data_IF_060406290384
#
_entry.id   IF_060406290384
#
_cell.length_a   1.000
_cell.length_b   1.000
_cell.length_c   1.000
_cell.angle_alpha   90.00
_cell.angle_beta   90.00
_cell.angle_gamma   90.00
#
_symmetry.space_group_name_H-M   'P 1'
#
loop_
_entity.id
_entity.type
_entity.pdbx_description
1 polymer ?
#
# COMPACT_ATOMS: atom_id res chain seq x y z
N UNK A 1 -1.73 34.47 14.08
CA UNK A 1 -1.53 33.33 13.14
C UNK A 1 -1.56 32.50 14.29
N UNK A 2 -2.56 31.52 14.39
CA UNK A 2 -2.64 29.99 15.34
C UNK A 2 -1.32 28.98 14.59
N UNK A 3 -0.30 28.98 15.29
CA UNK A 3 0.56 28.30 14.92
C UNK A 3 0.12 26.88 14.61
N UNK A 4 0.12 26.06 13.38
CA UNK A 4 -0.23 25.10 12.80
C UNK A 4 1.02 23.96 13.73
N UNK A 5 0.32 23.49 14.15
CA UNK A 5 1.14 21.93 15.23
C UNK A 5 1.19 21.12 14.78
N UNK A 6 1.34 20.09 14.37
CA UNK A 6 1.60 18.33 13.85
C UNK A 6 1.14 17.88 15.24
N UNK A 7 0.10 16.81 16.13
CA UNK A 7 -0.04 16.09 16.71
C UNK A 7 0.97 14.82 16.47
N UNK A 8 2.25 14.17 16.92
CA UNK A 8 2.61 13.59 16.49
C UNK A 8 2.30 11.78 17.04
N UNK A 9 1.92 12.25 18.20
CA UNK A 9 1.01 11.03 18.71
C UNK A 9 -0.51 10.37 18.29
N UNK A 10 -0.99 11.44 17.83
CA UNK A 10 -2.39 11.35 16.91
C UNK A 10 -1.43 10.51 15.65
N UNK A 11 -1.02 11.38 14.86
CA UNK A 11 -0.44 10.18 13.96
C UNK A 11 0.12 9.12 13.76
N UNK A 12 1.21 8.81 14.37
CA UNK A 12 1.41 7.62 15.03
C UNK A 12 0.42 6.42 15.47
N UNK A 13 -0.61 7.14 16.05
CA UNK A 13 -1.97 5.72 16.02
C UNK A 13 -2.80 5.75 15.28
N UNK A 14 -3.13 6.81 14.19
CA UNK A 14 -3.61 6.78 13.15
C UNK A 14 -2.65 5.53 12.36
N UNK A 15 -1.49 5.78 11.74
CA UNK A 15 -0.18 5.00 11.05
C UNK A 15 -0.28 4.00 11.71
N UNK A 16 -0.78 3.55 13.02
CA UNK A 16 -0.85 2.09 13.32
C UNK A 16 -2.55 1.65 13.33
N UNK A 17 -2.89 2.11 12.89
CA UNK A 17 -4.14 1.66 12.66
C UNK A 17 -4.35 1.53 11.12
N UNK A 18 -3.97 1.59 10.41
CA UNK A 18 -3.86 1.93 8.73
C UNK A 18 -2.95 0.59 8.69
N UNK A 19 -1.18 -0.01 9.43
CA UNK A 19 -0.65 -0.58 9.00
C UNK A 19 -1.50 -1.95 9.60
N UNK A 20 -2.60 -1.98 10.70
CA UNK A 20 -3.40 -3.59 10.69
C UNK A 20 -4.58 -3.90 9.95
N UNK A 21 -5.10 -2.56 9.17
CA UNK A 21 -6.03 -2.37 7.98
C UNK A 21 -5.11 -2.95 7.02
N UNK A 22 -3.82 -2.66 7.15
CA UNK A 22 -3.26 -3.32 5.85
C UNK A 22 -2.87 -4.61 5.66
N UNK A 23 -2.36 -4.77 6.88
CA UNK A 23 -2.21 -6.46 7.33
C UNK A 23 -3.51 -7.12 7.02
N UNK A 24 -4.55 -7.19 7.77
CA UNK A 24 -5.72 -7.61 7.43
C UNK A 24 -5.87 -7.70 6.15
N UNK A 25 -6.26 -6.79 5.18
CA UNK A 25 -6.35 -6.70 3.42
C UNK A 25 -4.96 -7.71 3.06
N UNK A 26 -3.76 -7.77 3.37
CA UNK A 26 -2.72 -8.51 2.34
C UNK A 26 -3.22 -10.09 3.03
N UNK A 27 -3.65 -9.53 4.46
CA UNK A 27 -4.25 -12.00 4.39
C UNK A 27 -5.22 -11.97 3.81
N UNK A 28 -6.24 -11.39 3.33
CA UNK A 28 -7.51 -11.44 2.92
C UNK A 28 -6.87 -12.13 1.46
N UNK A 29 -5.99 -11.27 0.67
CA UNK A 29 -5.68 -11.37 -0.49
C UNK A 29 -4.90 -12.87 -0.20
N UNK A 30 -3.90 -12.63 0.48
CA UNK A 30 -3.10 -14.35 0.58
C UNK A 30 -3.74 -15.48 0.58
N UNK A 31 -4.83 -15.36 1.60
CA UNK A 31 -6.11 -16.34 2.09
C UNK A 31 -6.31 -17.36 0.98
N UNK A 32 -5.98 -16.95 -0.31
CA UNK A 32 -6.54 -17.99 -1.23
C UNK A 32 -7.79 -17.97 -1.86
N UNK A 33 -9.13 -17.21 -1.69
CA UNK A 33 -9.73 -17.22 -2.13
C UNK A 33 -10.40 -16.55 -3.88
N UNK A 34 -9.71 -15.92 -4.38
CA UNK A 34 -8.99 -15.63 -5.96
C UNK A 34 -8.59 -17.70 -6.21
N UNK A 35 -7.20 -18.07 -5.96
CA UNK A 35 -7.29 -19.13 -6.16
C UNK A 35 -7.86 -20.24 -6.18
N UNK A 36 -8.94 -20.06 -4.81
CA UNK A 36 -10.39 -21.23 -4.71
C UNK A 36 -10.73 -21.23 -6.00
N UNK A 37 -11.13 -19.49 -6.29
CA UNK A 37 -12.28 -19.81 -7.15
C UNK A 37 -11.84 -19.55 -8.90
N UNK A 38 -10.50 -19.50 -8.97
CA UNK A 38 -9.66 -19.77 -10.36
C UNK A 38 -9.93 -21.47 -10.43
N UNK A 39 -9.48 -22.01 -9.40
CA UNK A 39 -9.38 -24.06 -8.69
C UNK A 39 -10.89 -24.17 -9.45
N UNK A 40 -11.71 -24.25 -8.94
CA UNK A 40 -13.37 -23.71 -8.78
C UNK A 40 -13.89 -24.28 -9.90
N UNK A 41 -13.29 -22.55 -10.64
CA UNK A 41 -13.89 -22.53 -12.21
C UNK A 41 -13.06 -23.60 -13.51
N UNK A 42 -11.63 -23.69 -13.06
CA UNK A 42 -10.92 -24.52 -13.61
C UNK A 42 -11.73 -26.05 -13.40
N UNK A 43 -12.10 -26.13 -12.78
CA UNK A 43 -12.36 -27.72 -12.31
C UNK A 43 -14.13 -27.79 -12.89
N UNK A 44 -14.69 -27.06 -13.28
CA UNK A 44 -16.51 -27.07 -13.30
C UNK A 44 -16.87 -27.52 -14.68
N UNK A 45 -15.51 -27.96 -15.57
CA UNK A 45 -15.97 -28.42 -17.14
C UNK A 45 -16.77 -27.90 -17.95
N UNK A 46 -16.66 -27.78 -19.62
CA UNK A 46 -17.51 -26.93 -20.51
C UNK A 46 -18.17 -25.86 -20.21
N UNK A 47 -17.21 -25.03 -19.83
CA UNK A 47 -17.69 -23.54 -20.12
C UNK A 47 -16.79 -23.29 -20.97
N UNK A 48 -17.91 -22.98 -22.19
CA UNK A 48 -17.20 -22.12 -23.51
C UNK A 48 -15.78 -21.38 -23.05
N UNK A 49 -15.20 -21.60 -23.74
CA UNK A 49 -13.48 -21.75 -23.60
C UNK A 49 -13.23 -19.75 -23.38
N UNK A 50 -14.34 -18.41 -24.24
CA UNK A 50 -14.53 -17.57 -24.15
C UNK A 50 -14.79 -16.99 -22.87
N UNK A 51 -15.71 -17.77 -22.27
CA UNK A 51 -16.36 -17.35 -20.40
C UNK A 51 -15.32 -17.30 -19.59
N UNK A 52 -14.75 -19.02 -19.47
CA UNK A 52 -13.60 -19.17 -18.69
C UNK A 52 -12.01 -18.04 -18.91
N UNK A 53 -11.65 -17.38 -20.37
CA UNK A 53 -11.14 -16.12 -20.55
C UNK A 53 -11.54 -15.00 -19.77
N UNK A 54 -12.56 -14.56 -20.12
CA UNK A 54 -13.15 -12.99 -19.68
C UNK A 54 -13.19 -13.46 -18.18
N UNK A 55 -13.67 -14.66 -17.28
CA UNK A 55 -13.36 -14.58 -15.90
C UNK A 55 -12.02 -14.43 -15.34
N UNK A 56 -10.88 -15.27 -15.94
CA UNK A 56 -9.34 -14.98 -15.69
C UNK A 56 -9.20 -13.66 -15.90
N UNK A 57 -9.56 -13.12 -17.01
CA UNK A 57 -8.78 -11.78 -17.68
C UNK A 57 -9.41 -10.93 -15.69
N UNK A 58 -10.75 -10.70 -15.40
CA UNK A 58 -11.57 -10.64 -15.02
C UNK A 58 -10.71 -10.45 -13.61
N UNK A 59 -10.37 -11.74 -13.05
CA UNK A 59 -9.58 -12.04 -11.78
C UNK A 59 -8.19 -11.40 -11.77
N UNK A 60 -7.66 -11.44 -12.90
CA UNK A 60 -6.30 -10.43 -13.38
C UNK A 60 -6.42 -9.61 -12.54
N UNK A 61 -7.41 -8.51 -13.56
CA UNK A 61 -7.30 -7.14 -13.34
C UNK A 61 -7.92 -6.95 -12.06
N UNK A 62 -8.50 -7.76 -11.22
CA UNK A 62 -9.18 -7.73 -9.66
C UNK A 62 -7.70 -7.38 -9.15
N UNK A 63 -7.18 -8.08 -9.07
CA UNK A 63 -5.83 -8.44 -8.40
C UNK A 63 -4.68 -7.26 -8.77
N UNK A 64 -4.55 -7.28 -9.80
CA UNK A 64 -3.82 -5.62 -10.31
C UNK A 64 -4.60 -4.49 -9.37
N UNK A 65 -5.14 -4.47 -9.51
CA UNK A 65 -6.05 -3.22 -9.00
C UNK A 65 -6.13 -3.21 -7.58
N UNK A 66 -6.19 -4.68 -6.64
CA UNK A 66 -5.79 -4.65 -5.58
C UNK A 66 -4.39 -4.55 -4.87
N UNK A 67 -3.77 -5.16 -5.65
CA UNK A 67 -1.93 -4.72 -5.57
C UNK A 67 -1.92 -3.19 -5.37
N UNK A 68 -2.11 -2.42 -6.16
CA UNK A 68 -2.30 -1.38 -6.49
C UNK A 68 -2.48 -0.39 -5.51
N UNK A 69 -4.10 -0.81 -4.87
CA UNK A 69 -4.59 -0.45 -3.62
C UNK A 69 -3.80 -0.47 -2.54
N UNK A 70 -3.23 -1.56 -2.11
CA UNK A 70 -2.32 -1.54 -0.96
C UNK A 70 -1.11 -1.51 -1.19
N UNK A 71 -0.44 -0.58 -2.16
CA UNK A 71 0.79 -0.06 -2.50
C UNK A 71 0.42 1.21 -2.32
N UNK A 72 -0.58 1.84 -2.54
CA UNK A 72 -0.99 3.15 -2.39
C UNK A 72 -1.23 3.31 -0.60
N UNK A 73 -2.05 2.49 -0.20
CA UNK A 73 -2.11 2.25 1.17
C UNK A 73 -0.70 2.15 2.07
N UNK A 74 0.23 1.60 1.69
CA UNK A 74 1.73 1.61 2.17
C UNK A 74 2.60 2.56 1.95
N UNK A 75 2.44 3.36 1.01
CA UNK A 75 3.25 4.53 0.38
C UNK A 75 2.60 5.71 1.13
N UNK A 76 0.96 6.08 1.11
CA UNK A 76 0.98 6.85 2.52
C UNK A 76 1.31 6.72 3.73
N UNK A 77 1.38 5.52 4.04
CA UNK A 77 1.40 5.07 5.73
C UNK A 77 2.87 5.68 5.43
N UNK A 78 4.02 5.40 4.69
CA UNK A 78 5.23 5.65 5.03
C UNK A 78 5.74 6.88 4.58
N UNK A 79 4.87 7.71 4.06
CA UNK A 79 4.92 9.03 3.40
C UNK A 79 4.73 9.60 4.74
N UNK A 80 3.45 9.56 4.95
CA UNK A 80 3.13 10.54 6.26
C UNK A 80 3.85 10.55 7.65
N UNK A 81 4.49 9.40 7.74
CA UNK A 81 5.20 8.75 9.03
C UNK A 81 6.57 9.91 9.02
N UNK A 82 7.37 9.56 7.60
CA UNK A 82 8.62 10.32 7.35
C UNK A 82 8.58 11.53 7.21
N UNK A 83 7.78 12.07 6.81
CA UNK A 83 7.12 13.67 6.37
C UNK A 83 6.83 14.72 7.99
N UNK A 84 5.82 13.71 9.02
CA UNK A 84 6.35 14.09 10.25
C UNK A 84 7.59 14.64 11.18
N UNK A 85 8.15 13.13 10.43
CA UNK A 85 9.08 13.10 11.27
C UNK A 85 10.26 14.26 10.55
N UNK A 86 10.02 14.72 9.51
CA UNK A 86 10.88 15.38 8.88
C UNK A 86 10.33 17.37 9.34
N UNK A 87 9.09 17.43 9.26
CA UNK A 87 8.51 18.25 10.11
C UNK A 87 8.92 19.07 11.35
N UNK A 88 9.57 17.89 12.44
CA UNK A 88 9.54 17.81 13.33
C UNK A 88 10.87 18.35 13.77
N UNK A 89 11.66 18.07 12.66
CA UNK A 89 13.01 18.17 12.44
C UNK A 89 13.43 19.48 11.79
N UNK A 90 12.59 20.42 11.19
CA UNK A 90 12.31 21.79 10.76
C UNK A 90 12.82 21.41 9.28
N UNK A 91 13.23 19.97 8.44
CA UNK A 91 13.81 19.65 7.56
C UNK A 91 12.52 19.63 6.29
N UNK A 92 11.76 20.40 5.60
CA UNK A 92 11.19 20.65 4.88
C UNK A 92 11.38 20.25 3.60
N UNK A 93 12.80 20.33 2.83
CA UNK A 93 13.14 19.84 1.90
C UNK A 93 12.94 18.13 1.97
N UNK A 94 13.36 17.67 3.15
CA UNK A 94 12.87 16.67 3.62
C UNK A 94 11.33 15.58 2.85
N UNK A 95 10.50 16.65 3.95
CA UNK A 95 9.27 16.66 3.99
C UNK A 95 9.20 16.77 2.37
N UNK A 96 9.47 17.50 1.36
CA UNK A 96 8.85 17.46 -0.19
C UNK A 96 9.62 16.29 -0.62
N UNK A 97 10.48 16.09 -0.24
CA UNK A 97 11.38 14.30 -1.18
C UNK A 97 10.43 13.56 -0.78
N UNK A 98 10.05 13.22 0.52
CA UNK A 98 9.62 12.46 0.79
C UNK A 98 7.84 12.17 0.61
N UNK A 99 6.93 13.61 -0.06
CA UNK A 99 5.92 13.71 -0.28
C UNK A 99 5.57 13.12 -1.93
N UNK A 100 6.56 13.41 -2.45
CA UNK A 100 7.15 12.94 -4.21
C UNK A 100 7.66 10.91 -4.24
N UNK A 101 8.61 10.66 -3.40
CA UNK A 101 8.55 9.57 -2.98
C UNK A 101 7.40 8.76 -3.10
N UNK A 102 6.56 9.21 -2.05
CA UNK A 102 5.04 8.53 -1.23
C UNK A 102 4.01 8.49 -2.89
N UNK A 103 4.26 9.24 -3.85
CA UNK A 103 3.48 9.25 -4.74
C UNK A 103 4.04 8.32 -5.77
N UNK A 104 5.13 8.53 -5.66
CA UNK A 104 6.11 7.45 -6.69
C UNK A 104 5.50 5.85 -6.26
N UNK A 105 5.91 5.85 -5.36
CA UNK A 105 5.63 3.99 -4.66
C UNK A 105 4.70 3.30 -5.04
N UNK A 106 3.41 4.84 -4.62
CA UNK A 106 2.10 4.50 -4.28
C UNK A 106 1.90 4.24 -5.95
N UNK A 107 2.34 4.33 -7.39
CA UNK A 107 2.10 4.09 -8.16
C UNK A 107 2.74 2.96 -8.96
N UNK A 108 4.37 2.84 -8.66
CA UNK A 108 5.36 2.08 -8.92
C UNK A 108 5.35 0.56 -8.48
N UNK A 109 4.83 0.79 -6.94
CA UNK A 109 5.22 -0.19 -5.64
C UNK A 109 6.63 -0.30 -5.65
N UNK A 110 7.61 0.64 -6.07
CA UNK A 110 8.96 0.83 -5.23
C UNK A 110 9.48 1.49 -4.23
N UNK A 111 9.78 0.52 -3.12
CA UNK A 111 9.88 1.09 -1.94
C UNK A 111 11.12 1.46 -1.32
N UNK A 112 12.30 1.37 -2.65
CA UNK A 112 13.78 1.28 -2.16
C UNK A 112 13.91 2.52 -1.51
N UNK A 113 13.19 3.74 -1.72
CA UNK A 113 13.60 5.14 -0.96
C UNK A 113 12.93 4.81 0.71
N UNK A 114 12.17 3.87 0.81
CA UNK A 114 11.39 4.16 1.85
C UNK A 114 12.42 3.47 3.12
N UNK A 115 12.63 2.17 2.30
CA UNK A 115 13.38 1.20 3.36
C UNK A 115 15.33 1.91 3.71
N UNK A 116 15.42 2.07 2.63
CA UNK A 116 17.04 2.94 2.86
C UNK A 116 16.76 3.98 4.01
N UNK A 117 15.56 4.57 4.17
CA UNK A 117 15.59 5.93 5.05
C UNK A 117 15.66 5.24 6.08
N UNK A 118 14.75 4.36 6.38
CA UNK A 118 14.28 3.11 7.67
C UNK A 118 15.66 2.73 7.69
N UNK A 119 16.36 2.32 7.47
CA UNK A 119 17.92 1.68 7.51
C UNK A 119 18.90 2.53 8.36
N UNK A 120 19.04 4.13 7.52
CA UNK A 120 19.88 5.04 8.19
C UNK A 120 19.48 5.43 9.23
N UNK A 121 18.09 5.81 9.85
CA UNK A 121 17.17 6.20 10.89
C UNK A 121 17.59 5.08 12.02
N UNK A 122 17.84 4.00 12.05
CA UNK A 122 18.58 2.77 12.84
C UNK A 122 20.08 2.39 13.55
N UNK A 123 20.42 3.77 13.31
CA UNK A 123 22.00 3.79 13.45
C UNK A 123 22.38 4.83 14.68
#
# INVERSE_FOLDING_TARGET
MSSWSIDPSGVEALLRSVQSEQESLNGALEQGDFQAIFTALASAGDFRGDVSTALNGLLEDQKRNLDSITSRVAAGANGVGFAVRACNQGNEEMAATVQTEMMHSATTGDFTFFEKMTQEGAQ
#
